data_IF_296756838620
#
_entry.id   IF_296756838620
#
_cell.length_a   1.000
_cell.length_b   1.000
_cell.length_c   1.000
_cell.angle_alpha   90.00
_cell.angle_beta   90.00
_cell.angle_gamma   90.00
#
_symmetry.space_group_name_H-M   'P 1'
#
loop_
_entity.id
_entity.type
_entity.pdbx_description
1 polymer ?
#
# COMPACT_ATOMS: atom_id res chain seq x y z
N UNK A 1 0.88 -16.41 9.67
CA UNK A 1 2.41 -17.58 9.43
C UNK A 1 2.97 -16.77 8.55
N UNK A 2 4.50 -16.51 8.79
CA UNK A 2 5.20 -15.88 7.32
C UNK A 2 4.72 -16.65 6.32
N UNK A 3 4.50 -15.67 5.39
CA UNK A 3 4.88 -16.12 3.83
C UNK A 3 5.98 -16.37 3.85
N UNK A 4 6.75 -17.32 3.98
CA UNK A 4 7.69 -17.49 3.61
C UNK A 4 8.30 -17.69 2.24
N UNK A 5 8.23 -16.70 1.59
CA UNK A 5 8.33 -16.69 0.02
C UNK A 5 9.64 -16.10 -0.19
N UNK A 6 10.54 -16.57 -0.39
CA UNK A 6 11.79 -15.50 -0.95
C UNK A 6 11.91 -15.95 -2.38
N UNK A 7 10.27 -15.68 -2.75
CA UNK A 7 10.41 -15.57 -4.47
C UNK A 7 10.49 -14.22 -4.80
N UNK A 8 11.37 -13.90 -6.19
CA UNK A 8 11.78 -12.51 -6.66
C UNK A 8 10.15 -11.70 -6.83
N UNK A 9 8.79 -12.31 -7.01
CA UNK A 9 8.06 -11.82 -6.93
C UNK A 9 7.04 -10.72 -6.00
N UNK A 10 7.32 -11.78 -4.87
CA UNK A 10 7.08 -11.23 -3.28
C UNK A 10 8.23 -10.04 -3.15
N UNK A 11 9.58 -10.33 -2.87
CA UNK A 11 10.48 -8.96 -2.60
C UNK A 11 10.16 -7.72 -3.67
N UNK A 12 9.94 -7.94 -4.77
CA UNK A 12 9.60 -6.67 -6.24
C UNK A 12 8.93 -6.25 -5.46
N UNK A 13 7.61 -6.52 -4.94
CA UNK A 13 6.62 -5.67 -4.74
C UNK A 13 7.43 -4.42 -3.50
N UNK A 14 7.67 -4.99 -2.44
CA UNK A 14 7.91 -4.35 -1.60
C UNK A 14 9.53 -2.98 -2.16
N UNK A 15 10.27 -3.47 -3.15
CA UNK A 15 11.25 -2.69 -3.84
C UNK A 15 10.21 -1.74 -4.40
N UNK A 16 9.55 -1.92 -5.18
CA UNK A 16 8.54 -1.28 -6.04
C UNK A 16 8.04 -0.43 -5.37
N UNK A 17 7.44 -0.60 -3.71
CA UNK A 17 6.88 0.32 -3.14
C UNK A 17 7.27 1.82 -2.71
N UNK A 18 9.18 1.31 -2.10
CA UNK A 18 9.83 2.30 -2.08
C UNK A 18 10.07 3.32 -3.36
N UNK A 19 10.24 2.29 -3.95
CA UNK A 19 11.13 3.15 -5.23
C UNK A 19 9.53 4.41 -5.89
N UNK A 20 8.48 3.71 -6.05
CA UNK A 20 7.49 4.47 -6.16
C UNK A 20 6.94 5.83 -5.44
N UNK A 21 7.19 5.58 -3.84
CA UNK A 21 7.06 6.56 -3.21
C UNK A 21 7.97 7.40 -3.24
N UNK A 22 9.40 7.44 -3.93
CA UNK A 22 10.72 7.86 -3.57
C UNK A 22 10.41 9.13 -5.06
N UNK A 23 9.92 8.12 -6.15
CA UNK A 23 9.46 8.74 -7.54
C UNK A 23 7.75 9.76 -7.60
N UNK A 24 7.14 9.34 -6.88
CA UNK A 24 5.74 9.49 -7.04
C UNK A 24 5.21 10.49 -5.65
N UNK A 25 5.56 10.25 -4.47
CA UNK A 25 4.83 11.29 -3.20
C UNK A 25 5.69 12.59 -3.33
N UNK A 26 4.85 13.55 -3.32
CA UNK A 26 5.10 14.90 -3.38
C UNK A 26 5.37 15.64 -2.08
N UNK A 27 5.29 15.25 -0.89
CA UNK A 27 5.08 15.75 0.44
C UNK A 27 6.17 15.05 1.03
N UNK A 28 6.65 13.99 0.40
CA UNK A 28 8.11 13.46 0.99
C UNK A 28 9.17 14.68 1.08
N UNK A 29 9.97 14.68 2.93
CA UNK A 29 10.88 16.13 3.24
C UNK A 29 11.66 16.01 1.84
N UNK A 30 12.54 15.42 1.51
CA UNK A 30 13.44 15.25 0.14
C UNK A 30 12.49 14.55 -1.23
N UNK A 31 12.03 15.48 -1.92
CA UNK A 31 11.25 14.87 -2.78
C UNK A 31 11.58 14.62 -4.31
N UNK A 32 11.55 13.85 -4.99
CA UNK A 32 12.41 13.41 -6.23
C UNK A 32 11.87 15.04 -7.23
N UNK A 33 10.96 16.12 -7.49
CA UNK A 33 10.83 17.12 -7.72
C UNK A 33 11.19 18.12 -7.84
N UNK A 34 12.00 17.90 -6.60
CA UNK A 34 13.25 19.44 -6.39
C UNK A 34 14.76 18.99 -7.10
N UNK A 35 14.58 17.73 -7.69
CA UNK A 35 15.93 17.43 -8.06
C UNK A 35 16.13 17.67 -9.36
N UNK A 36 17.32 18.72 -9.87
CA UNK A 36 17.54 19.58 -11.20
C UNK A 36 17.27 19.03 -12.60
N UNK A 37 17.18 17.51 -12.53
CA UNK A 37 17.12 16.05 -13.55
C UNK A 37 15.74 16.06 -13.53
N UNK A 38 14.80 16.24 -12.99
CA UNK A 38 13.46 15.73 -12.57
C UNK A 38 12.80 16.09 -14.05
N UNK A 39 11.60 15.55 -14.63
CA UNK A 39 11.04 13.86 -13.89
C UNK A 39 12.19 12.76 -14.17
N UNK A 40 13.21 12.82 -15.19
CA UNK A 40 14.32 11.53 -15.29
C UNK A 40 15.32 12.09 -14.25
N UNK A 41 14.95 11.38 -13.00
CA UNK A 41 16.40 11.02 -12.31
C UNK A 41 16.46 9.78 -11.75
N UNK A 42 18.21 9.49 -11.38
CA UNK A 42 18.72 8.33 -10.99
C UNK A 42 18.68 8.18 -9.32
N UNK A 43 18.79 7.26 -8.75
CA UNK A 43 19.64 6.99 -7.06
C UNK A 43 20.36 7.94 -7.09
N UNK A 44 21.71 8.08 -7.73
CA UNK A 44 22.40 8.66 -8.14
C UNK A 44 22.66 10.25 -8.28
N UNK A 45 21.59 10.44 -8.29
CA UNK A 45 21.60 11.93 -8.86
C UNK A 45 20.55 12.52 -7.12
N UNK A 46 19.70 12.07 -6.85
CA UNK A 46 19.09 11.87 -5.37
C UNK A 46 19.93 12.15 -4.19
N UNK A 47 21.06 11.05 -4.27
CA UNK A 47 22.12 10.90 -3.52
C UNK A 47 22.69 11.90 -3.46
N UNK A 48 22.95 12.66 -4.31
CA UNK A 48 24.31 13.75 -4.90
C UNK A 48 23.64 14.83 -4.34
N UNK A 49 22.51 15.21 -4.68
CA UNK A 49 21.85 16.56 -4.34
C UNK A 49 21.26 16.72 -2.77
N UNK A 50 20.83 15.57 -2.30
CA UNK A 50 20.72 15.50 -0.61
C UNK A 50 21.47 15.01 0.28
N UNK A 51 21.51 15.60 1.61
CA UNK A 51 22.04 15.68 2.52
C UNK A 51 22.90 14.29 2.90
N UNK A 52 24.21 13.79 2.98
CA UNK A 52 24.12 12.02 3.13
C UNK A 52 23.49 11.02 4.39
N UNK A 53 22.82 12.09 5.10
CA UNK A 53 21.64 11.20 6.12
C UNK A 53 20.31 11.30 5.24
N UNK A 54 20.10 11.97 4.55
CA UNK A 54 18.33 11.84 4.12
C UNK A 54 17.68 11.22 4.28
N UNK A 55 18.02 9.86 4.08
CA UNK A 55 17.34 8.90 3.96
C UNK A 55 17.01 8.15 5.42
N UNK A 56 17.70 8.61 6.11
CA UNK A 56 17.17 8.25 7.82
C UNK A 56 16.60 9.15 8.49
N UNK A 57 16.53 10.31 7.77
CA UNK A 57 15.12 10.95 8.03
C UNK A 57 13.86 11.19 7.04
N UNK A 58 14.35 10.12 6.44
CA UNK A 58 12.71 9.60 5.67
C UNK A 58 12.52 8.05 5.79
N UNK A 59 13.44 7.73 6.57
CA UNK A 59 12.44 6.06 6.90
C UNK A 59 11.56 6.37 7.72
N UNK A 60 11.03 7.41 8.43
CA UNK A 60 9.70 7.04 9.38
C UNK A 60 8.82 7.69 8.32
N UNK A 61 8.82 8.26 7.59
CA UNK A 61 8.04 8.69 6.33
C UNK A 61 7.43 7.88 5.73
N UNK A 62 8.70 7.45 4.48
CA UNK A 62 8.45 5.96 3.57
C UNK A 62 7.64 4.60 4.17
N UNK A 63 7.72 4.41 5.88
CA UNK A 63 7.66 3.13 6.22
C UNK A 63 5.74 4.06 6.77
N UNK A 64 5.61 5.15 6.76
CA UNK A 64 4.19 5.55 6.94
C UNK A 64 3.47 5.90 5.67
N UNK A 65 3.80 6.73 4.77
CA UNK A 65 3.30 6.72 3.43
C UNK A 65 3.55 5.96 2.21
N UNK A 66 4.66 5.68 2.08
CA UNK A 66 5.39 4.00 1.66
C UNK A 66 4.45 3.00 1.43
N UNK A 67 3.60 2.67 2.55
CA UNK A 67 2.54 1.61 2.90
C UNK A 67 1.91 1.64 2.07
N UNK A 68 1.41 3.06 1.75
CA UNK A 68 0.16 2.76 1.00
C UNK A 68 0.56 2.42 -0.74
N UNK A 69 1.84 2.68 -1.63
CA UNK A 69 2.09 2.05 -2.39
C UNK A 69 2.53 0.94 -2.45
N UNK A 70 2.67 -0.24 -1.29
CA UNK A 70 2.90 -1.32 -0.83
C UNK A 70 1.76 -2.10 -0.70
N UNK A 71 0.74 -1.78 -0.16
CA UNK A 71 -0.46 -2.27 0.38
C UNK A 71 -1.60 -2.37 -1.45
N UNK A 72 -0.96 -2.03 -1.72
CA UNK A 72 -1.65 -1.49 -3.22
C UNK A 72 -0.94 -2.79 -4.63
N UNK A 73 0.11 -2.57 -4.13
CA UNK A 73 0.69 -3.75 -4.88
C UNK A 73 0.83 -5.18 -4.47
N UNK A 74 0.33 -5.48 -2.67
CA UNK A 74 -0.13 -6.70 -2.46
C UNK A 74 -1.12 -6.98 -2.45
N UNK A 75 -2.22 -5.90 -1.76
CA UNK A 75 -3.58 -6.92 -2.44
C UNK A 75 -3.56 -6.86 -4.30
N UNK A 76 -3.21 -6.35 -4.97
CA UNK A 76 -3.41 -6.59 -5.66
C UNK A 76 -2.59 -8.20 -6.82
N UNK A 77 -1.44 -8.64 -5.57
CA UNK A 77 -1.31 -9.89 -5.70
C UNK A 77 -2.09 -10.99 -5.27
N UNK A 78 -1.53 -12.18 -5.65
CA UNK A 78 -2.13 -13.66 -5.39
C UNK A 78 -1.59 -13.93 -3.86
N UNK A 79 -0.56 -13.23 -2.74
CA UNK A 79 -0.64 -13.13 -1.53
C UNK A 79 -1.81 -12.65 -0.77
N UNK A 80 -2.11 -11.23 -1.40
CA UNK A 80 -3.12 -10.12 -0.40
C UNK A 80 -4.42 -10.92 -0.56
N UNK A 81 -4.82 -12.14 -1.70
CA UNK A 81 -6.25 -12.39 -2.36
C UNK A 81 -6.93 -13.11 -0.96
N UNK A 82 -6.51 -13.46 0.01
CA UNK A 82 -7.34 -14.03 1.12
C UNK A 82 -8.05 -12.64 2.07
N UNK A 83 -6.92 -11.85 2.36
CA UNK A 83 -7.16 -10.84 2.97
C UNK A 83 -8.27 -9.29 2.38
N UNK A 84 -7.94 -9.74 0.64
CA UNK A 84 -9.31 -9.00 -0.01
C UNK A 84 -10.51 -9.45 0.44
N UNK A 85 -10.30 -10.93 -0.04
CA UNK A 85 -11.63 -11.56 0.12
C UNK A 85 -12.40 -11.26 1.14
N UNK A 86 -11.73 -11.47 2.49
CA UNK A 86 -12.99 -11.17 3.45
C UNK A 86 -13.10 -9.30 3.24
N UNK A 87 -12.03 -8.53 3.40
CA UNK A 87 -12.59 -6.96 3.42
C UNK A 87 -13.70 -7.31 2.64
N UNK A 88 -13.73 -7.60 1.48
CA UNK A 88 -14.63 -7.86 0.10
C UNK A 88 -15.93 -8.07 1.17
N UNK A 89 -16.42 -9.69 1.48
CA UNK A 89 -17.81 -10.15 2.80
C UNK A 89 -17.13 -8.72 3.63
N UNK A 90 -16.94 -8.25 4.44
CA UNK A 90 -17.19 -7.50 5.65
C UNK A 90 -17.78 -6.22 4.47
N UNK A 91 -17.31 -5.51 3.79
CA UNK A 91 -18.11 -4.60 3.03
C UNK A 91 -19.45 -4.62 2.64
N UNK A 92 -19.53 -5.69 1.62
CA UNK A 92 -21.00 -6.35 1.72
C UNK A 92 -21.94 -6.23 2.65
N UNK A 93 -21.37 -6.68 4.20
CA UNK A 93 -21.75 -6.73 5.44
C UNK A 93 -22.54 -5.68 5.85
N UNK A 94 -21.56 -4.56 6.07
CA UNK A 94 -21.52 -3.65 6.75
C UNK A 94 -22.28 -2.35 5.27
N UNK A 95 -22.70 -2.67 4.51
CA UNK A 95 -22.77 -1.42 3.43
C UNK A 95 -24.12 -1.95 2.16
N UNK A 96 -24.27 -3.65 2.50
CA UNK A 96 -25.26 -3.84 1.60
C UNK A 96 -25.03 -3.60 0.31
N UNK A 97 -23.88 -4.04 -0.69
CA UNK A 97 -23.33 -3.90 -1.51
C UNK A 97 -23.97 -4.26 -2.60
N UNK A 98 -25.55 -3.97 -3.46
CA UNK A 98 -26.37 -4.18 -4.27
C UNK A 98 -26.02 -5.43 -5.48
N UNK A 99 -26.21 -6.45 -5.00
CA UNK A 99 -25.55 -7.46 -6.48
C UNK A 99 -23.95 -7.73 -6.17
N UNK A 100 -23.67 -8.05 -4.92
CA UNK A 100 -21.85 -7.52 -4.54
C UNK A 100 -21.25 -9.40 -5.33
N UNK A 101 -22.36 -10.03 -5.74
CA UNK A 101 -21.40 -11.42 -6.62
C UNK A 101 -21.36 -10.89 -7.38
N UNK A 102 -22.05 -10.10 -8.08
CA UNK A 102 -21.76 -9.85 -9.50
C UNK A 102 -20.34 -9.01 -10.02
N UNK A 103 -19.88 -8.47 -9.02
CA UNK A 103 -18.39 -7.60 -9.21
C UNK A 103 -17.01 -9.26 -9.09
N UNK A 104 -16.67 -9.75 -10.04
CA UNK A 104 -16.25 -10.54 -10.38
C UNK A 104 -14.69 -10.65 -10.52
N UNK A 105 -13.77 -9.24 -10.28
CA UNK A 105 -12.94 -8.69 -10.41
C UNK A 105 -12.47 -7.61 -9.67
N UNK A 106 -11.46 -7.30 -9.26
CA UNK A 106 -11.20 -6.35 -8.73
C UNK A 106 -9.67 -5.40 -8.65
N UNK A 107 -9.64 -4.56 -8.29
CA UNK A 107 -8.48 -4.31 -8.40
C UNK A 107 -8.01 -2.71 -7.43
N UNK A 108 -6.93 -2.60 -6.44
CA UNK A 108 -6.07 -1.32 -5.76
C UNK A 108 -6.12 -0.38 -6.63
N UNK A 109 -5.86 0.80 -6.52
CA UNK A 109 -5.06 1.53 -7.16
C UNK A 109 -5.05 2.87 -5.74
N UNK A 110 -3.67 3.50 -6.11
CA UNK A 110 -3.19 4.87 -4.80
C UNK A 110 -4.40 5.36 -5.92
N UNK A 111 -4.63 6.72 -4.62
CA UNK A 111 -5.51 7.76 -4.78
C UNK A 111 -4.70 9.00 -3.79
N UNK A 112 -5.53 9.96 -4.05
CA UNK A 112 -4.79 11.33 -3.39
C UNK A 112 -3.98 12.53 -4.26
N UNK A 113 -4.01 13.08 -3.72
CA UNK A 113 -3.06 14.18 -4.63
C UNK A 113 -2.07 14.43 -4.23
N UNK A 114 -1.02 13.85 -3.29
CA UNK A 114 -0.06 13.76 -2.37
C UNK A 114 0.75 12.60 -3.57
N UNK A 115 0.06 12.14 -4.36
CA UNK A 115 0.22 10.86 -5.49
C UNK A 115 0.73 11.37 -6.68
N UNK A 116 1.42 11.27 -7.71
CA UNK A 116 1.17 11.47 -8.81
C UNK A 116 0.63 10.06 -9.57
N UNK A 117 0.78 8.90 -8.85
CA UNK A 117 -0.16 7.50 -9.07
C UNK A 117 -2.06 7.36 -9.02
N UNK A 118 -1.86 8.54 -7.77
CA UNK A 118 -3.53 9.14 -8.36
C UNK A 118 -4.32 9.84 -9.16
N UNK A 119 -3.88 10.48 -10.07
CA UNK A 119 -3.67 11.07 -10.98
C UNK A 119 -5.04 10.15 -11.70
N UNK A 120 -6.17 10.53 -12.63
CA UNK A 120 -6.70 9.43 -13.38
C UNK A 120 -7.62 8.45 -12.54
N UNK A 121 -8.08 8.39 -11.33
CA UNK A 121 -8.58 7.39 -10.44
C UNK A 121 -9.98 7.44 -11.40
N UNK A 122 -10.56 9.30 -11.31
CA UNK A 122 -11.89 9.09 -11.57
C UNK A 122 -12.36 8.29 -13.10
N UNK A 123 -11.51 7.97 -13.52
CA UNK A 123 -11.69 7.06 -14.93
C UNK A 123 -11.50 5.58 -14.50
N UNK A 124 -11.60 5.14 -13.45
CA UNK A 124 -11.22 3.47 -13.03
C UNK A 124 -12.87 3.02 -12.82
N UNK A 125 -13.50 4.00 -12.27
CA UNK A 125 -14.75 3.69 -12.03
C UNK A 125 -16.25 4.23 -12.10
N UNK A 126 -17.12 3.91 -12.23
CA UNK A 126 -18.79 4.59 -12.76
C UNK A 126 -19.33 5.43 -11.76
N UNK A 127 -19.38 4.25 -10.31
CA UNK A 127 -19.95 4.42 -9.23
C UNK A 127 -19.33 4.72 -7.83
N UNK A 128 -19.29 5.14 -7.19
CA UNK A 128 -18.72 5.82 -5.80
C UNK A 128 -19.64 4.36 -4.59
N UNK A 129 -19.32 4.13 -3.86
CA UNK A 129 -20.00 3.28 -2.63
C UNK A 129 -19.19 3.76 -1.13
N UNK A 130 -20.29 3.69 -0.17
CA UNK A 130 -21.55 3.31 -0.40
C UNK A 130 -22.70 4.38 -0.60
N UNK A 131 -23.58 3.98 -1.32
CA UNK A 131 -24.63 4.84 -1.95
C UNK A 131 -25.11 5.66 -1.03
N UNK A 132 -25.25 5.39 -0.24
CA UNK A 132 -26.30 6.36 0.69
C UNK A 132 -26.12 7.18 1.48
N UNK A 133 -24.90 8.65 0.93
CA UNK A 133 -25.24 9.05 1.03
C UNK A 133 -25.19 10.20 -0.62
N UNK A 134 -26.05 11.32 -0.66
CA UNK A 134 -25.79 11.64 -1.95
C UNK A 134 -24.62 12.78 -2.30
N UNK A 135 -23.71 12.21 -2.87
CA UNK A 135 -22.14 12.62 -3.50
C UNK A 135 -22.80 13.75 -4.15
N UNK A 136 -22.46 14.58 -4.59
CA UNK A 136 -22.23 16.02 -5.48
C UNK A 136 -21.05 15.75 -5.55
N UNK A 137 -20.74 16.53 -7.70
CA UNK A 137 -19.73 16.06 -8.15
C UNK A 137 -18.15 16.98 -7.18
N UNK A 138 -18.08 17.90 -6.44
CA UNK A 138 -17.69 18.51 -5.55
C UNK A 138 -16.89 17.69 -4.90
N UNK A 139 -18.05 16.88 -4.08
CA UNK A 139 -17.49 16.22 -3.26
C UNK A 139 -16.85 15.01 -3.75
N UNK A 140 -16.80 14.43 -4.80
CA UNK A 140 -16.40 13.50 -5.31
C UNK A 140 -14.74 13.57 -5.89
N UNK A 141 -14.81 15.03 -5.85
CA UNK A 141 -13.40 15.45 -6.53
C UNK A 141 -12.40 15.60 -5.08
N UNK A 142 -13.11 15.95 -4.14
CA UNK A 142 -12.29 16.38 -2.39
C UNK A 142 -12.38 14.74 -1.79
N UNK A 143 -12.95 13.90 -2.49
CA UNK A 143 -12.51 12.91 -1.92
C UNK A 143 -11.60 11.83 -2.45
N UNK A 144 -11.92 11.78 -3.83
CA UNK A 144 -10.35 11.56 -4.61
C UNK A 144 -8.94 11.87 -4.12
N UNK A 145 -9.02 13.14 -4.09
CA UNK A 145 -7.60 14.44 -3.49
C UNK A 145 -7.30 13.96 -2.47
N UNK A 146 -8.09 13.42 -1.46
CA UNK A 146 -8.02 13.82 0.34
C UNK A 146 -8.12 12.04 0.84
N UNK A 147 -8.19 10.88 -0.21
CA UNK A 147 -7.75 9.36 0.40
C UNK A 147 -6.47 8.76 -0.32
N UNK A 148 -6.12 7.79 0.31
CA UNK A 148 -4.69 7.09 0.10
C UNK A 148 -4.93 6.04 -1.04
N UNK A 149 -5.86 5.57 -0.92
CA UNK A 149 -6.35 4.16 -1.69
C UNK A 149 -7.77 4.28 -2.10
N UNK A 150 -7.98 3.40 -3.59
CA UNK A 150 -9.29 3.38 -3.79
C UNK A 150 -9.32 1.41 -4.00
N UNK A 151 -10.01 1.12 -3.44
CA UNK A 151 -10.70 -0.23 -4.08
C UNK A 151 -11.71 -0.01 -5.55
N UNK A 152 -10.99 -0.36 -6.94
CA UNK A 152 -12.25 -0.70 -7.71
C UNK A 152 -12.39 -2.07 -8.15
N UNK A 153 -13.91 -2.11 -7.63
CA UNK A 153 -14.72 -3.39 -8.13
C UNK A 153 -14.66 -3.62 -9.12
N UNK A 154 -14.75 -4.24 -10.26
CA UNK A 154 -15.52 -4.71 -11.40
C UNK A 154 -16.56 -5.54 -12.09
N UNK A 155 -17.32 -5.47 -12.10
CA UNK A 155 -18.28 -6.42 -13.15
C UNK A 155 -18.17 -6.50 -14.29
N UNK A 156 -17.13 -7.53 -14.76
CA UNK A 156 -16.81 -7.65 -16.35
C UNK A 156 -18.32 -8.23 -16.84
N UNK A 157 -19.22 -8.46 -16.88
CA UNK A 157 -20.43 -8.52 -17.28
C UNK A 157 -21.09 -7.54 -18.01
N UNK A 158 -21.71 -6.41 -17.26
CA UNK A 158 -21.49 -5.54 -17.33
C UNK A 158 -20.79 -4.25 -17.87
N UNK A 159 -19.49 -4.17 -17.22
CA UNK A 159 -18.82 -3.05 -17.18
C UNK A 159 -19.00 -1.86 -16.79
N UNK A 160 -19.69 -2.24 -15.45
CA UNK A 160 -19.63 -1.49 -14.68
C UNK A 160 -18.64 -1.73 -13.63
N UNK A 161 -18.24 -0.02 -12.86
CA UNK A 161 -17.00 -0.56 -12.28
C UNK A 161 -17.33 0.23 -10.66
N UNK A 162 -16.93 -0.12 -9.25
CA UNK A 162 -17.63 0.67 -8.17
C UNK A 162 -15.95 1.13 -7.63
N UNK A 163 -15.67 2.15 -7.12
CA UNK A 163 -14.68 2.61 -6.37
C UNK A 163 -15.67 3.06 -4.61
N UNK A 164 -14.25 2.08 -4.02
CA UNK A 164 -14.67 2.03 -2.38
C UNK A 164 -13.31 2.57 -2.00
N UNK A 165 -13.13 3.73 -1.52
CA UNK A 165 -11.95 4.88 -0.43
C UNK A 165 -11.43 4.20 0.19
N UNK A 166 -10.14 4.32 0.92
CA UNK A 166 -9.90 4.50 2.15
C UNK A 166 -8.53 5.18 2.43
N UNK A 167 -8.11 4.97 3.35
CA UNK A 167 -7.22 5.77 4.04
C UNK A 167 -5.97 5.01 4.94
N UNK A 168 -5.07 5.10 4.93
CA UNK A 168 -3.67 4.29 5.51
C UNK A 168 -2.90 5.23 6.70
N UNK A 169 -2.79 4.49 7.42
CA UNK A 169 -1.84 4.84 8.32
C UNK A 169 -0.92 3.77 9.01
N UNK A 170 0.50 4.09 8.11
CA UNK A 170 1.46 2.78 7.92
C UNK A 170 2.59 2.78 9.23
N UNK A 171 1.98 3.39 9.84
CA UNK A 171 2.80 3.66 11.60
C UNK A 171 1.66 3.89 12.89
N UNK A 172 0.97 4.55 12.33
CA UNK A 172 -0.19 5.27 13.87
C UNK A 172 -1.76 3.91 13.23
N UNK A 173 -1.89 2.92 13.27
CA UNK A 173 -2.99 2.24 12.74
C UNK A 173 -3.88 2.23 14.17
N UNK A 174 -3.77 2.50 15.36
CA UNK A 174 -4.11 3.05 16.51
C UNK A 174 -5.25 4.18 15.88
N UNK A 175 -5.15 5.07 15.13
CA UNK A 175 -5.77 6.12 15.49
C UNK A 175 -6.98 5.91 14.51
N UNK A 176 -7.34 5.15 13.87
CA UNK A 176 -8.39 4.31 12.79
C UNK A 176 -9.83 3.79 13.72
N UNK A 177 -9.29 4.18 15.33
CA UNK A 177 -10.13 3.96 15.96
C UNK A 177 -10.50 5.35 16.86
N UNK A 178 -9.91 6.43 16.11
CA UNK A 178 -10.54 7.70 17.25
C UNK A 178 -11.41 8.40 15.96
N UNK A 179 -12.55 9.08 16.26
CA UNK A 179 -13.15 10.01 15.85
C UNK A 179 -12.39 11.19 15.01
N UNK A 180 -11.34 11.65 16.01
CA UNK A 180 -10.66 12.90 15.78
C UNK A 180 -9.70 12.24 14.30
N UNK A 181 -9.64 11.39 14.03
CA UNK A 181 -8.92 10.88 12.93
C UNK A 181 -9.94 10.72 11.47
N UNK A 182 -11.26 10.80 11.48
CA UNK A 182 -12.20 10.53 10.85
C UNK A 182 -12.82 12.10 10.31
N UNK A 183 -13.34 12.48 11.30
CA UNK A 183 -13.45 13.92 10.92
C UNK A 183 -13.02 14.77 9.89
N UNK A 184 -11.73 14.93 10.06
CA UNK A 184 -10.99 15.33 8.49
C UNK A 184 -11.49 14.52 7.28
N UNK A 185 -11.37 13.34 7.36
CA UNK A 185 -11.89 12.34 6.01
C UNK A 185 -13.08 12.82 5.89
N UNK A 186 -13.64 12.07 4.30
CA UNK A 186 -14.72 11.71 3.58
C UNK A 186 -15.61 10.86 4.22
N UNK A 187 -16.69 10.90 4.72
CA UNK A 187 -17.85 10.14 4.74
C UNK A 187 -17.68 8.75 3.85
N UNK A 188 -17.05 8.97 3.05
CA UNK A 188 -16.86 7.53 1.76
C UNK A 188 -16.08 7.21 2.13
N UNK A 189 -14.28 7.89 2.47
CA UNK A 189 -13.40 7.02 2.85
C UNK A 189 -13.92 5.81 4.23
N UNK A 190 -14.20 5.05 3.90
CA UNK A 190 -15.01 3.71 4.72
C UNK A 190 -13.69 2.67 4.70
N UNK A 191 -12.77 2.16 4.18
CA UNK A 191 -11.50 1.66 4.75
C UNK A 191 -10.57 2.21 5.30
N UNK A 192 -10.00 1.59 6.07
CA UNK A 192 -8.94 2.29 6.93
C UNK A 192 -8.01 0.84 7.20
N UNK A 193 -6.81 0.96 7.11
CA UNK A 193 -5.77 0.26 6.59
C UNK A 193 -4.29 0.74 7.72
N UNK A 194 -3.81 0.17 8.56
CA UNK A 194 -2.97 0.21 9.36
C UNK A 194 -2.08 -0.35 10.39
N UNK A 195 -0.95 -0.18 10.43
CA UNK A 195 -0.07 -0.63 11.01
C UNK A 195 0.31 -0.41 12.51
N UNK A 196 0.17 -1.22 13.38
CA UNK A 196 -0.38 -1.34 14.87
C UNK A 196 0.97 -2.15 15.73
N UNK A 197 1.60 -1.67 17.02
CA UNK A 197 2.14 -2.39 17.85
C UNK A 197 1.81 -3.80 17.73
N UNK A 198 2.46 -4.59 17.87
CA UNK A 198 2.17 -6.16 18.19
C UNK A 198 3.30 -7.14 17.92
N UNK A 199 3.05 -8.29 18.68
CA UNK A 199 3.97 -9.39 18.88
C UNK A 199 3.56 -10.78 18.28
N UNK A 200 2.45 -10.69 18.09
CA UNK A 200 1.78 -12.30 16.84
C UNK A 200 2.20 -12.51 15.94
N UNK A 201 2.64 -11.48 15.62
CA UNK A 201 2.59 -11.60 13.77
C UNK A 201 1.28 -11.44 13.04
N UNK A 202 0.59 -10.94 13.88
CA UNK A 202 -1.29 -11.23 13.23
C UNK A 202 -1.86 -10.02 12.53
N UNK A 203 -3.01 -9.85 11.95
CA UNK A 203 -3.76 -9.23 11.06
C UNK A 203 -4.98 -8.89 11.83
N UNK A 204 -5.99 -7.96 11.53
CA UNK A 204 -6.92 -8.02 12.31
C UNK A 204 -7.89 -7.04 11.56
N UNK A 205 -9.48 -7.53 11.34
CA UNK A 205 -10.38 -6.57 10.74
C UNK A 205 -11.81 -6.64 11.83
N UNK A 206 -11.68 -4.89 11.62
CA UNK A 206 -12.34 -4.62 12.79
C UNK A 206 -14.03 -3.43 12.30
N UNK A 207 -14.66 -3.75 12.54
CA UNK A 207 -15.65 -2.95 11.92
C UNK A 207 -15.71 -1.63 13.81
N UNK A 208 -15.48 0.20 12.91
CA UNK A 208 -15.77 1.22 13.53
C UNK A 208 -16.72 2.13 12.94
N UNK A 209 -17.08 2.49 14.48
CA UNK A 209 -18.08 3.16 14.00
C UNK A 209 -18.04 4.37 14.69
N UNK A 210 -17.85 5.39 13.35
CA UNK A 210 -17.30 6.70 13.72
C UNK A 210 -18.77 7.90 13.90
N UNK A 211 -18.58 8.61 15.10
CA UNK A 211 -19.82 9.02 15.64
C UNK A 211 -20.75 8.09 16.32
N UNK A 212 -20.41 7.14 16.42
CA UNK A 212 -21.86 5.91 16.46
C UNK A 212 -22.31 5.69 15.83
N UNK A 213 -22.27 6.10 14.35
CA UNK A 213 -23.66 5.99 13.45
C UNK A 213 -22.56 5.37 11.72
N UNK A 214 -21.51 5.86 11.86
CA UNK A 214 -21.09 5.82 10.33
C UNK A 214 -19.89 4.40 10.55
N UNK A 215 -20.43 3.36 9.68
CA UNK A 215 -19.69 2.22 9.60
C UNK A 215 -18.32 2.56 8.65
N UNK A 216 -16.99 2.06 9.65
CA UNK A 216 -15.48 2.11 9.04
C UNK A 216 -15.06 0.78 9.53
N UNK A 217 -14.27 -0.04 8.01
CA UNK A 217 -14.11 -1.33 8.13
C UNK A 217 -12.72 -0.88 8.06
N UNK A 218 -11.65 -0.89 9.39
CA UNK A 218 -10.36 -1.17 9.32
C UNK A 218 -9.34 -3.05 9.61
N UNK A 219 -8.72 -2.55 8.42
CA UNK A 219 -7.42 -3.22 8.71
C UNK A 219 -6.09 -3.06 9.18
N UNK A 220 -5.97 -3.67 10.22
CA UNK A 220 -4.75 -3.43 11.08
C UNK A 220 -3.73 -5.14 11.04
N UNK A 221 -2.31 -4.60 10.58
CA UNK A 221 -1.12 -5.27 10.81
C UNK A 221 -1.22 -5.21 11.79
N UNK A 222 -0.50 -6.27 12.56
CA UNK A 222 1.12 -5.78 13.54
C UNK A 222 2.25 -5.32 13.08
N UNK A 223 3.29 -4.61 13.45
CA UNK A 223 4.31 -4.23 12.59
C UNK A 223 5.00 -5.49 12.83
N UNK A 224 5.14 -6.75 13.39
CA UNK A 224 5.70 -7.62 13.72
C UNK A 224 5.32 -8.85 12.54
N UNK A 225 3.94 -8.13 12.32
CA UNK A 225 3.40 -9.25 11.04
C UNK A 225 4.54 -9.31 9.57
N UNK A 226 5.20 -10.45 9.02
CA UNK A 226 6.05 -10.34 8.30
C UNK A 226 5.91 -9.66 6.98
N UNK A 227 4.69 -9.24 6.83
CA UNK A 227 4.33 -8.15 5.54
C UNK A 227 4.90 -7.02 5.62
N UNK A 228 4.76 -6.55 6.79
CA UNK A 228 4.46 -4.56 6.99
C UNK A 228 6.50 -5.03 7.93
N UNK A 229 6.59 -5.88 8.56
CA UNK A 229 7.79 -6.08 9.05
C UNK A 229 9.10 -6.46 7.54
N UNK A 230 8.52 -6.83 6.75
CA UNK A 230 9.38 -7.28 5.79
C UNK A 230 9.46 -5.65 4.68
N UNK A 231 8.08 -5.02 4.66
CA UNK A 231 7.95 -4.05 3.70
C UNK A 231 9.48 -2.75 4.36
N UNK A 232 8.95 -2.80 6.05
CA UNK A 232 10.10 -1.79 6.82
C UNK A 232 11.47 -2.49 6.64
N UNK A 233 12.00 -3.80 6.66
CA UNK A 233 13.09 -4.29 6.20
C UNK A 233 13.93 -3.62 4.98
N UNK A 234 12.83 -3.74 3.65
CA UNK A 234 13.61 -2.97 2.53
C UNK A 234 13.84 -1.50 2.84
N UNK A 235 12.95 -0.82 3.56
CA UNK A 235 12.82 0.72 3.48
C UNK A 235 14.08 0.94 4.59
N UNK A 236 14.58 0.39 5.67
CA UNK A 236 15.87 0.16 6.48
C UNK A 236 17.15 -0.28 5.81
N UNK A 237 16.70 -0.91 4.76
CA UNK A 237 17.65 -1.28 3.19
C UNK A 237 18.46 -0.48 2.63
N UNK A 238 17.17 0.08 2.42
CA UNK A 238 17.32 1.57 1.32
C UNK A 238 18.48 2.79 2.50
N UNK A 239 18.63 2.84 3.72
CA UNK A 239 19.25 3.67 4.16
C UNK A 239 20.68 3.20 3.89
N UNK A 240 20.89 2.12 4.45
CA UNK A 240 22.00 1.62 3.97
C UNK A 240 22.73 1.82 2.47
N UNK A 241 22.17 1.24 1.80
CA UNK A 241 22.16 1.70 0.24
C UNK A 241 22.63 3.01 0.08
N UNK A 242 21.43 3.78 0.39
CA UNK A 242 21.95 5.75 0.07
C UNK A 242 22.89 5.73 0.79
N UNK A 243 23.00 5.44 1.53
CA UNK A 243 24.48 6.10 2.48
C UNK A 243 25.60 5.50 2.02
N UNK A 244 25.85 4.35 1.65
CA UNK A 244 27.11 3.76 0.75
C UNK A 244 27.02 4.15 -0.64
N UNK A 245 26.05 4.32 -1.42
CA UNK A 245 25.66 4.36 -2.66
C UNK A 245 26.57 2.81 -3.43
N UNK A 246 26.89 3.27 -4.72
CA UNK A 246 27.54 1.66 -5.83
C UNK A 246 28.29 1.00 -4.46
N UNK A 247 29.34 1.52 -3.26
CA UNK A 247 29.85 0.92 -2.49
C UNK A 247 29.37 -0.35 -1.42
N UNK A 248 28.21 0.05 -1.21
CA UNK A 248 27.42 -1.03 -0.50
C UNK A 248 27.54 -2.35 -0.74
N UNK A 249 27.85 -3.01 -0.11
CA UNK A 249 28.24 -4.38 0.24
C UNK A 249 26.43 -5.17 0.89
N UNK A 250 26.38 -5.65 -0.09
CA UNK A 250 24.94 -6.97 0.15
C UNK A 250 25.59 -8.07 1.43
N UNK A 251 24.70 -8.07 2.23
CA UNK A 251 24.69 -9.17 2.70
C UNK A 251 23.64 -9.98 3.31
N UNK A 252 22.88 -10.12 3.03
CA UNK A 252 21.27 -10.35 3.03
C UNK A 252 21.55 -11.94 2.78
N UNK A 253 20.56 -12.34 3.57
CA UNK A 253 20.84 -14.23 3.26
C UNK A 253 19.94 -14.85 2.66
N UNK A 254 18.95 -13.93 2.40
CA UNK A 254 17.80 -13.99 0.80
C UNK A 254 18.21 -13.98 -0.48
N UNK A 255 18.24 -15.02 -1.45
CA UNK A 255 19.18 -14.87 -2.40
C UNK A 255 17.88 -13.74 -3.29
N UNK A 256 17.02 -13.52 -3.16
CA UNK A 256 15.71 -13.04 -4.75
C UNK A 256 15.86 -11.84 -3.44
N UNK A 257 16.08 -11.26 -2.33
CA UNK A 257 16.21 -9.76 -1.47
C UNK A 257 17.74 -9.23 -1.96
N UNK A 258 18.34 -10.07 -2.43
CA UNK A 258 19.57 -9.80 -2.31
C UNK A 258 20.70 -9.42 -3.80
N UNK A 259 19.44 -10.49 -4.57
CA UNK A 259 19.76 -10.18 -6.20
C UNK A 259 19.08 -8.72 -6.46
N UNK A 260 17.89 -8.55 -5.89
CA UNK A 260 17.15 -7.15 -6.36
C UNK A 260 18.06 -5.94 -5.79
N UNK A 261 18.62 -5.89 -4.96
CA UNK A 261 19.65 -5.02 -4.76
C UNK A 261 20.31 -4.78 -5.12
N UNK A 262 21.92 -5.97 -5.71
CA UNK A 262 22.57 -5.79 -6.70
C UNK A 262 22.29 -5.35 -7.85
N UNK A 263 20.71 -5.67 -8.13
CA UNK A 263 20.19 -5.09 -9.81
C UNK A 263 20.09 -3.45 -9.86
N UNK A 264 19.71 -3.18 -8.55
CA UNK A 264 19.70 -2.01 -7.74
C UNK A 264 20.68 -1.00 -8.44
N UNK A 265 21.78 -1.66 -7.16
CA UNK A 265 23.01 -1.02 -7.15
C UNK A 265 23.95 -0.36 -8.79
N UNK A 266 23.61 -1.71 -9.59
CA UNK A 266 24.12 -1.93 -11.42
C UNK A 266 23.43 -0.52 -11.78
N UNK A 267 22.07 -0.50 -11.55
CA UNK A 267 21.43 0.32 -12.00
C UNK A 267 21.69 2.12 -11.57
N UNK A 268 22.43 2.04 -10.42
CA UNK A 268 22.33 3.02 -9.65
C UNK A 268 22.12 4.51 -9.99
N UNK A 269 22.93 4.66 -11.17
CA UNK A 269 22.75 6.01 -11.94
C UNK A 269 21.81 5.92 -13.26
N UNK A 270 21.54 4.77 -13.78
CA UNK A 270 20.09 4.83 -14.45
C UNK A 270 19.19 5.52 -14.20
N UNK A 271 17.81 5.99 -14.85
CA UNK A 271 16.60 6.65 -14.25
C UNK A 271 16.12 5.28 -13.83
N UNK A 272 15.29 6.30 -12.32
CA UNK A 272 14.23 5.59 -11.20
C UNK A 272 13.50 4.35 -12.12
N UNK A 273 12.66 5.10 -13.47
CA UNK A 273 11.77 4.40 -14.02
C UNK A 273 12.47 3.08 -14.74
N UNK A 274 13.69 2.64 -15.14
CA UNK A 274 14.08 1.66 -15.37
C UNK A 274 14.43 0.63 -14.43
N UNK A 275 14.41 1.24 -13.00
CA UNK A 275 14.71 0.05 -12.28
C UNK A 275 13.46 -0.44 -11.61
N UNK A 276 12.37 0.67 -11.67
CA UNK A 276 10.67 -0.04 -11.56
C UNK A 276 10.82 -1.20 -12.41
N UNK A 277 10.78 -0.64 -13.78
CA UNK A 277 10.38 -1.33 -15.21
C UNK A 277 11.22 -3.05 -14.78
N UNK A 278 12.15 -3.24 -14.39
CA UNK A 278 12.84 -4.34 -14.38
C UNK A 278 11.79 -4.88 -12.81
N UNK A 279 11.65 -4.33 -11.93
CA UNK A 279 11.12 -5.03 -10.81
C UNK A 279 9.72 -5.29 -11.38
N UNK A 280 8.69 -4.59 -12.16
CA UNK A 280 7.60 -4.85 -12.55
C UNK A 280 7.42 -6.02 -12.92
N UNK A 281 8.40 -6.60 -14.09
CA UNK A 281 9.24 -7.81 -14.76
C UNK A 281 9.07 -9.17 -13.89
N UNK A 282 9.62 -8.65 -12.89
CA UNK A 282 9.84 -9.84 -11.92
C UNK A 282 8.69 -9.96 -10.91
N UNK A 283 7.73 -9.28 -10.48
CA UNK A 283 6.41 -9.06 -9.29
C UNK A 283 5.97 -9.61 -10.72
N UNK A 284 5.49 -9.83 -11.77
CA UNK A 284 4.84 -10.30 -12.42
C UNK A 284 4.59 -11.49 -13.21
N UNK A 285 5.63 -12.48 -12.88
CA UNK A 285 6.35 -13.67 -13.14
C UNK A 285 5.04 -15.03 -12.82
N UNK A 286 4.28 -15.27 -13.59
CA UNK A 286 3.35 -15.99 -13.45
C UNK A 286 4.13 -17.59 -12.90
N UNK A 287 4.81 -18.13 -13.17
CA UNK A 287 5.88 -19.44 -13.13
C UNK A 287 6.09 -19.30 -11.91
N UNK A 288 6.37 -18.17 -10.65
CA UNK A 288 6.94 -18.67 -9.53
C UNK A 288 5.61 -19.48 -8.44
N UNK A 289 6.04 -20.33 -7.86
CA UNK A 289 5.07 -21.45 -7.37
C UNK A 289 4.78 -20.55 -5.63
N UNK A 290 3.25 -20.48 -5.89
CA UNK A 290 2.92 -19.89 -4.54
C UNK A 290 3.06 -20.56 -3.21
N UNK A 291 3.41 -20.38 -2.33
CA UNK A 291 3.76 -21.32 -0.93
C UNK A 291 2.56 -20.78 -0.46
N UNK A 292 2.47 -22.67 0.24
CA UNK A 292 1.46 -23.31 0.34
C UNK A 292 0.25 -22.29 1.64
N UNK A 293 -0.82 -21.76 1.22
CA UNK A 293 -1.10 -20.88 2.59
C UNK A 293 -1.67 -22.63 3.39
N UNK A 294 -1.13 -22.96 4.64
CA UNK A 294 -2.10 -23.83 5.54
C UNK A 294 -3.15 -23.36 6.17
N UNK A 295 -4.47 -23.54 5.74
CA UNK A 295 -5.38 -23.30 6.92
C UNK A 295 -5.70 -23.46 7.72
N UNK A 296 -5.66 -21.91 8.23
CA UNK A 296 -6.03 -22.07 10.28
C UNK A 296 -7.03 -21.19 10.35
N UNK A 297 -8.10 -21.96 10.79
CA UNK A 297 -9.13 -21.19 11.83
C UNK A 297 -8.91 -19.77 12.58
N UNK A 298 -9.42 -18.89 11.75
CA UNK A 298 -9.45 -17.31 12.27
C UNK A 298 -10.05 -17.00 12.90
N UNK A 299 -9.66 -16.92 14.44
CA UNK A 299 -10.05 -16.97 15.66
C UNK A 299 -11.06 -15.42 15.95
N UNK A 300 -11.61 -15.30 15.39
CA UNK A 300 -13.19 -14.46 15.70
C UNK A 300 -12.68 -14.51 17.05
N UNK A 301 -12.00 -13.24 17.64
CA UNK A 301 -12.54 -12.75 19.02
C UNK A 301 -13.89 -11.95 19.03
N UNK A 302 -14.62 -12.57 19.82
CA UNK A 302 -15.77 -11.87 20.08
C UNK A 302 -15.75 -10.48 20.85
N UNK A 303 -16.26 -9.52 20.85
CA UNK A 303 -15.80 -7.92 21.80
C UNK A 303 -15.34 -8.15 22.93
N UNK A 304 -14.35 -7.70 23.24
CA UNK A 304 -14.14 -7.44 24.65
C UNK A 304 -14.65 -6.24 25.04
N UNK A 305 -15.84 -6.76 25.28
CA UNK A 305 -16.63 -5.92 26.55
C UNK A 305 -16.31 -6.96 28.03
N UNK A 306 -15.58 -5.98 28.47
CA UNK A 306 -15.66 -5.68 30.08
C UNK A 306 -13.94 -4.43 30.27
#
# INVERSE_FOLDING_TARGET
MPISDNSLSYWSMHFIAVLECLENHKTLQYPAHRLDEYPMFSLANMKGYYPNYFFENMVNFIQNWGMQYFIVHFFNHKFGLEIVDKIKENLDGLFNIPNYKDYDDFEFYVSGIDSELGKNISERYDEIYPKSFNLTVENKSVLERNSDFCLVLKNTQEGKNIGIFGELEGNYGEKLFQDSFWERKSDFCVIGIGAINGKNKGYYLESYLYRGQYPKLNILFEKSNYIIHDFYRVVNEFKYVFYQGVNYKNFQPDNSFRFLIDMIIQDWNAPVRNILDKLYSYKDDPDELIGKLENKPILLISSMDN
#
